data_IF_802189888572
#
_entry.id   IF_802189888572
#
_cell.length_a   1.000
_cell.length_b   1.000
_cell.length_c   1.000
_cell.angle_alpha   90.00
_cell.angle_beta   90.00
_cell.angle_gamma   90.00
#
_symmetry.space_group_name_H-M   'P 1'
#
loop_
_entity.id
_entity.type
_entity.pdbx_description
1 polymer ?
#
# COMPACT_ATOMS: atom_id res chain seq x y z
N UNK A 1 -11.87 4.52 -3.96
CA UNK A 1 -13.10 3.88 -4.06
C UNK A 1 -14.17 4.40 -2.76
N UNK A 2 -14.03 3.23 -1.74
CA UNK A 2 -15.13 3.47 -0.75
C UNK A 2 -15.00 5.37 -0.40
N UNK A 3 -14.30 5.71 -0.39
CA UNK A 3 -14.57 7.12 0.03
C UNK A 3 -14.64 8.30 -0.93
N UNK A 4 -14.37 7.82 -2.27
CA UNK A 4 -15.44 8.26 -3.23
C UNK A 4 -16.95 8.09 -3.33
N UNK A 5 -17.25 7.10 -3.69
CA UNK A 5 -18.92 6.20 -2.67
C UNK A 5 -19.66 7.11 -2.05
N UNK A 6 -18.80 7.57 -0.84
CA UNK A 6 -19.41 7.41 0.67
C UNK A 6 -19.52 9.30 -0.53
N UNK A 7 -18.64 9.81 -1.30
CA UNK A 7 -18.89 11.23 -1.29
C UNK A 7 -20.42 11.67 -1.94
N UNK A 8 -20.13 10.37 -3.37
CA UNK A 8 -21.57 10.40 -3.97
C UNK A 8 -22.83 10.14 -3.36
N UNK A 9 -23.18 9.61 -2.22
CA UNK A 9 -24.05 9.36 -1.62
C UNK A 9 -24.91 8.52 -1.99
N UNK A 10 -24.63 7.13 -2.52
CA UNK A 10 -25.97 6.87 -3.47
C UNK A 10 -26.65 5.93 -2.41
N UNK A 11 -28.41 6.69 -2.25
CA UNK A 11 -29.17 5.57 -2.16
C UNK A 11 -30.19 4.35 -2.44
N UNK A 12 -30.04 4.34 -3.46
CA UNK A 12 -30.17 3.21 -4.38
C UNK A 12 -29.21 2.03 -4.98
N UNK A 13 -29.81 1.26 -5.50
CA UNK A 13 -28.62 -0.01 -6.00
C UNK A 13 -28.00 0.35 -7.56
N UNK A 14 -28.83 1.25 -8.32
CA UNK A 14 -28.66 1.86 -9.24
C UNK A 14 -27.82 2.91 -9.54
N UNK A 15 -27.77 3.64 -8.40
CA UNK A 15 -27.20 4.69 -7.84
C UNK A 15 -25.48 4.47 -7.67
N UNK A 16 -25.56 3.39 -6.87
CA UNK A 16 -24.07 2.97 -6.61
C UNK A 16 -23.41 2.33 -7.13
N UNK A 17 -24.27 1.53 -8.29
CA UNK A 17 -23.86 1.18 -9.43
C UNK A 17 -23.05 2.31 -10.10
N UNK A 18 -23.88 3.22 -10.81
CA UNK A 18 -23.50 4.66 -11.44
C UNK A 18 -22.16 5.53 -10.34
N UNK A 19 -22.08 5.37 -9.49
CA UNK A 19 -20.75 5.50 -8.50
C UNK A 19 -19.75 5.07 -8.77
N UNK A 20 -20.01 3.46 -8.85
CA UNK A 20 -18.52 2.76 -9.07
C UNK A 20 -18.16 2.88 -10.38
N UNK A 21 -19.06 2.76 -11.22
CA UNK A 21 -18.56 2.48 -12.90
C UNK A 21 -17.78 4.46 -12.92
N UNK A 22 -18.51 5.21 -12.49
CA UNK A 22 -17.82 6.68 -12.94
C UNK A 22 -16.62 7.00 -11.86
N UNK A 23 -16.05 5.79 -10.74
CA UNK A 23 -15.10 5.99 -10.12
C UNK A 23 -14.00 5.46 -11.12
N UNK A 24 -14.01 3.99 -11.63
CA UNK A 24 -13.19 3.94 -12.52
C UNK A 24 -13.10 4.21 -13.93
N UNK A 25 -14.27 4.50 -14.35
CA UNK A 25 -13.87 5.58 -15.45
C UNK A 25 -12.97 7.15 -15.49
N UNK A 26 -13.10 8.03 -14.05
CA UNK A 26 -12.76 9.09 -14.30
C UNK A 26 -11.97 9.38 -13.48
N UNK A 27 -11.60 8.39 -12.12
CA UNK A 27 -10.78 8.91 -10.69
C UNK A 27 -9.79 7.80 -11.31
N UNK A 28 -9.73 6.73 -11.63
CA UNK A 28 -8.91 5.97 -11.27
C UNK A 28 -7.93 5.61 -12.35
N UNK A 29 -6.50 6.44 -12.27
CA UNK A 29 -6.00 6.09 -14.13
C UNK A 29 -5.11 4.95 -13.79
N UNK A 30 -4.05 4.37 -15.29
CA UNK A 30 -3.42 3.86 -14.95
C UNK A 30 -2.29 3.79 -13.82
N UNK A 31 -1.54 5.56 -13.96
CA UNK A 31 -0.53 5.85 -12.63
C UNK A 31 -0.86 5.46 -11.57
N UNK A 32 -2.31 5.87 -10.71
CA UNK A 32 -2.75 5.20 -9.86
C UNK A 32 -2.97 4.04 -9.43
N UNK A 33 -3.00 2.87 -10.83
CA UNK A 33 -2.67 1.32 -10.49
C UNK A 33 -1.49 1.42 -10.21
N UNK A 34 -0.55 1.86 -11.20
CA UNK A 34 0.57 1.38 -10.77
C UNK A 34 1.43 1.82 -9.39
N UNK A 35 1.06 2.99 -8.92
CA UNK A 35 1.15 3.36 -7.64
C UNK A 35 0.93 2.05 -6.70
N UNK A 36 0.07 1.57 -6.52
CA UNK A 36 -1.13 0.25 -6.02
C UNK A 36 0.65 -0.45 -6.00
N UNK A 37 0.75 -0.98 -7.29
CA UNK A 37 1.52 -1.85 -7.73
C UNK A 37 3.34 -2.16 -6.80
N UNK A 38 3.63 -0.84 -7.48
CA UNK A 38 4.84 -0.41 -7.14
C UNK A 38 4.42 -0.44 -5.50
N UNK A 39 3.50 -0.47 -4.86
CA UNK A 39 3.28 -0.64 -3.25
C UNK A 39 3.80 -1.62 -2.65
N UNK A 40 3.07 -3.07 -4.03
CA UNK A 40 3.66 -4.11 -3.17
C UNK A 40 4.81 -4.49 -2.96
N UNK A 41 5.62 -3.99 -3.95
CA UNK A 41 7.59 -4.21 -3.84
C UNK A 41 7.96 -3.67 -2.74
N UNK A 42 7.34 -2.39 -1.97
CA UNK A 42 7.69 -2.00 -0.53
C UNK A 42 6.98 -2.84 0.75
N UNK A 43 6.29 -3.38 0.20
CA UNK A 43 5.70 -3.85 1.33
C UNK A 43 6.04 -5.96 1.27
N UNK A 44 5.87 -6.58 0.53
CA UNK A 44 5.98 -7.90 0.56
C UNK A 44 7.52 -8.03 1.13
N UNK A 45 8.68 -7.57 0.77
CA UNK A 45 9.54 -7.49 1.76
C UNK A 45 9.63 -7.55 3.09
N UNK A 46 8.38 -6.69 3.71
CA UNK A 46 8.51 -6.70 5.14
C UNK A 46 7.17 -7.51 5.78
N UNK A 47 6.54 -8.26 4.95
CA UNK A 47 5.63 -9.74 5.46
C UNK A 47 6.39 -10.40 5.49
N UNK A 48 7.93 -10.44 4.49
CA UNK A 48 8.89 -11.80 4.69
C UNK A 48 9.43 -11.99 5.94
N UNK A 49 10.20 -10.62 6.73
CA UNK A 49 10.59 -10.47 7.41
C UNK A 49 9.90 -10.62 8.94
N UNK A 50 8.29 -10.05 8.71
CA UNK A 50 7.46 -10.69 9.87
C UNK A 50 6.76 -11.78 9.56
N UNK A 51 7.21 -12.89 8.81
CA UNK A 51 6.81 -14.27 8.84
C UNK A 51 5.51 -14.04 8.98
N UNK A 52 4.69 -13.32 7.79
CA UNK A 52 3.16 -13.13 7.76
C UNK A 52 2.04 -13.03 8.98
N UNK A 53 2.65 -12.16 10.09
CA UNK A 53 1.97 -11.44 10.94
C UNK A 53 1.43 -9.99 10.17
N UNK A 54 0.96 -9.49 10.17
CA UNK A 54 -0.31 -8.40 9.86
C UNK A 54 1.16 -6.92 10.14
N UNK A 55 1.10 -6.68 8.95
CA UNK A 55 2.34 -5.27 8.65
C UNK A 55 1.63 -3.87 9.36
N UNK A 56 0.63 -3.76 8.64
CA UNK A 56 0.38 -2.70 9.41
C UNK A 56 0.69 -0.99 8.91
N UNK A 57 1.04 -0.37 9.26
CA UNK A 57 1.70 0.73 9.27
C UNK A 57 3.48 0.62 9.33
N UNK A 58 3.61 -0.21 9.35
CA UNK A 58 5.09 -0.71 9.58
C UNK A 58 6.33 -0.77 8.17
N UNK A 59 5.72 -0.58 6.84
CA UNK A 59 6.45 -0.42 5.73
C UNK A 59 6.75 1.25 5.73
N UNK A 60 5.64 1.79 6.31
CA UNK A 60 5.73 3.07 5.90
C UNK A 60 6.78 3.73 7.13
N UNK A 61 6.60 3.15 8.11
CA UNK A 61 7.55 3.30 9.42
C UNK A 61 8.87 3.38 9.04
N UNK A 62 8.97 2.41 8.41
CA UNK A 62 10.49 1.78 8.03
C UNK A 62 11.12 2.80 6.62
N UNK A 63 10.22 2.42 5.85
CA UNK A 63 11.20 3.37 4.78
C UNK A 63 10.34 5.06 4.75
N UNK A 64 11.61 5.77 4.83
CA UNK A 64 10.76 7.09 4.31
C UNK A 64 10.70 7.54 3.13
N UNK A 65 11.10 6.58 2.11
CA UNK A 65 11.34 6.67 0.47
C UNK A 65 9.90 6.03 0.30
N UNK A 66 9.47 7.11 -0.99
CA UNK A 66 8.07 6.34 -2.02
C UNK A 66 8.27 5.07 -2.72
N UNK A 67 7.71 4.57 -3.46
CA UNK A 67 8.25 2.68 -4.15
C UNK A 67 7.85 2.91 -5.07
N UNK A 68 7.66 4.58 -5.75
CA UNK A 68 8.12 4.30 -7.35
C UNK A 68 9.26 4.22 -7.74
N UNK A 69 9.20 3.21 -9.19
CA UNK A 69 10.18 3.06 -10.00
C UNK A 69 11.39 2.20 -8.89
N UNK A 70 11.29 1.82 -7.93
CA UNK A 70 12.28 0.77 -7.13
C UNK A 70 11.46 -0.90 -6.87
N UNK A 71 12.43 -1.47 -7.00
CA UNK A 71 12.23 -3.31 -7.11
C UNK A 71 12.01 -3.81 -5.55
N UNK A 72 11.40 -4.97 -5.86
CA UNK A 72 11.45 -5.62 -4.23
C UNK A 72 12.78 -5.91 -4.30
N UNK A 73 13.88 -5.97 -5.05
CA UNK A 73 15.13 -6.12 -4.39
C UNK A 73 15.62 -5.08 -3.83
N UNK A 74 15.31 -3.69 -4.44
CA UNK A 74 15.95 -2.33 -3.62
C UNK A 74 15.58 -2.52 -2.12
N UNK A 75 14.17 -3.00 -1.99
CA UNK A 75 13.47 -2.99 -0.22
C UNK A 75 14.06 -4.15 0.20
N UNK A 76 14.14 -5.00 -0.48
CA UNK A 76 14.97 -6.31 0.76
C UNK A 76 16.21 -5.86 1.04
N UNK A 77 17.17 -5.58 0.32
CA UNK A 77 18.77 -5.06 0.70
C UNK A 77 18.35 -3.49 1.69
N UNK A 78 17.21 -3.24 1.85
CA UNK A 78 17.77 -2.37 2.32
C UNK A 78 17.09 -2.81 3.93
N UNK A 79 16.22 -3.81 4.22
CA UNK A 79 15.55 -4.36 5.11
C UNK A 79 16.91 -5.30 5.95
N UNK A 80 18.02 -5.69 5.23
CA UNK A 80 18.86 -6.39 5.35
C UNK A 80 20.19 -5.58 6.52
N UNK A 81 20.21 -3.73 5.92
CA UNK A 81 20.52 -3.08 6.63
C UNK A 81 20.58 -3.26 8.04
N UNK A 82 21.54 -3.51 9.31
CA UNK A 82 21.77 -3.11 10.54
C UNK A 82 20.76 -2.28 11.36
N UNK A 83 20.74 -0.92 10.33
CA UNK A 83 19.60 -0.22 10.98
C UNK A 83 18.34 -0.40 10.79
N UNK A 84 17.86 -0.93 9.57
CA UNK A 84 16.31 -1.44 9.33
C UNK A 84 15.89 -2.79 9.91
N UNK A 85 17.19 -3.33 10.62
CA UNK A 85 16.56 -4.94 11.59
C UNK A 85 16.28 -3.91 12.46
N UNK A 86 17.51 -3.37 13.29
CA UNK A 86 17.46 -2.56 14.16
C UNK A 86 15.79 -2.39 14.40
N UNK A 87 15.59 -1.20 13.39
CA UNK A 87 13.87 -0.62 13.43
C UNK A 87 12.50 -1.43 13.06
N UNK A 88 12.94 -2.73 12.88
CA UNK A 88 12.03 -3.48 12.39
C UNK A 88 11.61 -4.34 13.77
N UNK A 89 12.61 -4.51 14.71
CA UNK A 89 12.61 -4.93 15.93
C UNK A 89 12.10 -4.34 16.81
N UNK A 90 12.64 -2.99 17.06
CA UNK A 90 11.46 -2.50 17.61
C UNK A 90 9.94 -1.62 17.30
N UNK A 91 9.70 -2.18 16.13
CA UNK A 91 8.11 -2.02 15.93
C UNK A 91 7.80 -3.56 16.00
N UNK A 92 8.06 -4.81 15.51
CA UNK A 92 7.02 -5.81 15.80
C UNK A 92 7.43 -6.54 17.34
N UNK A 93 7.49 -5.27 18.14
CA UNK A 93 7.41 -5.96 19.92
C UNK A 93 6.27 -5.60 20.07
N UNK A 94 4.89 -5.54 18.95
CA UNK A 94 3.96 -5.51 20.08
C UNK A 94 2.59 -7.01 19.37
#
# INVERSE_FOLDING_TARGET
MKRFVAKEGPRTKDELQASLNNFWEKEMTVEQCNRYIDHCFKVAPVCVAMKGKATGDIPSRLFSERSRGKSFHHFANLLSTDEMQRKLTSLNVV
#
